data_IF_743742494177
#
_entry.id   IF_743742494177
#
_cell.length_a   1.000
_cell.length_b   1.000
_cell.length_c   1.000
_cell.angle_alpha   90.00
_cell.angle_beta   90.00
_cell.angle_gamma   90.00
#
_symmetry.space_group_name_H-M   'P 1'
#
loop_
_entity.id
_entity.type
_entity.pdbx_description
1 polymer ?
#
# COMPACT_ATOMS: atom_id res chain seq x y z
N UNK A 1 -2.76 -2.28 1.54
CA UNK A 1 -2.97 -2.59 0.22
C UNK A 1 -2.55 -3.62 -0.69
N UNK A 2 -3.67 -4.31 -1.04
CA UNK A 2 -2.52 -5.49 -1.83
C UNK A 2 -3.19 -5.41 -3.06
N UNK A 3 -2.09 -4.92 -3.81
CA UNK A 3 -2.18 -5.01 -5.59
C UNK A 3 -1.55 -6.13 -6.46
N UNK A 4 -2.32 -6.66 -6.63
CA UNK A 4 -1.58 -8.12 -7.37
C UNK A 4 -1.48 -7.68 -9.31
N UNK A 5 -0.59 -7.15 -9.72
CA UNK A 5 -0.52 -7.19 -11.22
C UNK A 5 -0.24 -8.61 -11.61
N UNK A 6 -1.04 -8.83 -12.85
CA UNK A 6 -0.10 -10.51 -14.07
C UNK A 6 0.59 -9.01 -14.85
N UNK A 7 1.58 -9.38 -15.07
CA UNK A 7 2.64 -9.12 -16.10
C UNK A 7 2.87 -10.35 -17.44
N UNK A 8 2.32 -9.57 -18.47
CA UNK A 8 2.58 -10.21 -19.75
C UNK A 8 3.73 -10.66 -20.08
N UNK A 9 3.40 -12.10 -20.81
CA UNK A 9 4.85 -13.15 -20.87
C UNK A 9 5.90 -12.63 -21.58
N UNK A 10 6.66 -12.35 -21.58
CA UNK A 10 8.15 -11.85 -22.15
C UNK A 10 8.97 -13.36 -21.82
N UNK A 11 9.45 -14.44 -21.79
CA UNK A 11 9.87 -15.63 -21.33
C UNK A 11 9.40 -16.38 -20.84
N UNK A 12 9.84 -17.87 -20.73
CA UNK A 12 9.16 -19.11 -19.66
C UNK A 12 9.30 -18.39 -18.54
N UNK A 13 10.06 -17.98 -18.05
CA UNK A 13 10.03 -17.23 -16.41
C UNK A 13 9.32 -16.38 -15.91
N UNK A 14 8.63 -15.79 -16.29
CA UNK A 14 7.54 -14.94 -15.35
C UNK A 14 6.75 -15.37 -14.63
N UNK A 15 7.51 -15.22 -13.43
CA UNK A 15 7.67 -15.48 -12.50
C UNK A 15 6.00 -14.24 -12.20
N UNK A 16 4.73 -15.06 -11.50
CA UNK A 16 3.82 -14.27 -10.73
C UNK A 16 4.36 -13.03 -9.80
N UNK A 17 4.71 -11.94 -10.24
CA UNK A 17 4.72 -10.48 -9.01
C UNK A 17 3.80 -10.08 -8.69
N UNK A 18 3.67 -10.42 -7.07
CA UNK A 18 3.06 -9.31 -6.23
C UNK A 18 3.82 -8.79 -5.57
N UNK A 19 2.97 -7.58 -5.50
CA UNK A 19 3.68 -6.45 -4.42
C UNK A 19 2.75 -5.92 -3.20
N UNK A 20 3.14 -5.86 -2.58
CA UNK A 20 2.81 -5.48 -0.73
C UNK A 20 3.07 -3.97 -0.74
N UNK A 21 1.64 -3.30 0.10
CA UNK A 21 2.28 -2.08 0.04
C UNK A 21 1.95 -1.48 1.40
N UNK A 22 2.58 -0.86 2.28
CA UNK A 22 2.10 -0.14 3.54
C UNK A 22 1.53 1.30 3.44
N UNK A 23 1.03 2.11 3.39
CA UNK A 23 0.58 3.35 3.78
C UNK A 23 0.86 4.22 4.75
N UNK A 24 1.65 5.20 4.72
CA UNK A 24 2.53 6.08 5.82
C UNK A 24 2.09 7.18 5.43
N UNK A 25 2.09 8.68 6.83
CA UNK A 25 2.09 10.05 6.24
C UNK A 25 3.26 10.13 7.63
N UNK A 26 3.76 11.39 6.91
CA UNK A 26 5.04 12.01 7.49
C UNK A 26 4.78 13.81 7.06
N UNK A 27 4.64 14.28 8.34
CA UNK A 27 4.66 15.40 8.63
C UNK A 27 5.64 16.67 9.14
N UNK A 28 5.94 17.85 8.57
CA UNK A 28 6.56 18.62 9.12
C UNK A 28 6.00 19.40 10.42
N UNK A 29 6.73 20.00 10.88
CA UNK A 29 6.19 20.77 12.13
C UNK A 29 6.08 22.21 11.48
N UNK A 30 5.22 22.70 11.60
CA UNK A 30 4.73 24.34 11.26
C UNK A 30 4.68 25.17 12.24
N UNK A 31 5.47 26.27 12.33
CA UNK A 31 5.19 27.67 13.24
C UNK A 31 3.28 27.86 13.06
N UNK A 32 3.03 27.95 14.37
CA UNK A 32 1.35 27.54 14.78
C UNK A 32 0.78 26.62 14.64
N UNK A 33 1.61 25.48 14.78
CA UNK A 33 0.52 24.08 15.17
C UNK A 33 0.29 23.94 16.34
N UNK A 34 -0.84 22.94 16.38
CA UNK A 34 -1.22 22.88 17.50
C UNK A 34 -0.16 22.17 18.83
N UNK A 35 -0.22 22.58 19.77
CA UNK A 35 0.58 21.97 20.96
C UNK A 35 0.11 21.59 21.68
N UNK A 36 0.40 20.39 21.46
CA UNK A 36 -0.64 19.35 23.14
C UNK A 36 0.14 19.92 24.53
N UNK A 37 -1.08 20.24 25.35
CA UNK A 37 -0.29 20.86 26.92
C UNK A 37 0.40 19.31 27.60
N UNK A 38 0.00 18.20 27.62
CA UNK A 38 0.68 16.96 27.88
C UNK A 38 1.54 16.42 26.84
N UNK A 39 2.92 16.13 26.99
CA UNK A 39 3.74 14.72 26.62
C UNK A 39 3.45 13.50 26.76
N UNK A 40 3.73 12.30 26.15
CA UNK A 40 3.76 11.35 26.22
C UNK A 40 5.01 10.94 27.22
N UNK A 41 4.19 9.54 27.64
CA UNK A 41 6.17 9.08 28.71
C UNK A 41 7.09 9.05 27.45
N UNK A 42 8.36 9.08 28.05
CA UNK A 42 9.36 8.98 27.28
C UNK A 42 9.55 7.50 27.13
N UNK A 43 9.89 7.00 25.66
CA UNK A 43 10.28 5.47 25.32
C UNK A 43 9.46 5.22 25.01
N UNK A 44 8.19 5.04 24.99
CA UNK A 44 6.86 4.81 24.74
C UNK A 44 6.51 5.18 23.01
N UNK A 45 6.34 4.06 22.50
CA UNK A 45 5.50 4.13 21.21
C UNK A 45 4.83 5.78 20.62
N UNK A 46 4.32 6.05 21.29
CA UNK A 46 3.54 7.35 21.33
C UNK A 46 4.66 8.63 21.32
N UNK A 47 5.51 8.41 22.10
CA UNK A 47 6.72 9.49 21.73
C UNK A 47 7.56 9.81 21.30
N UNK A 48 7.90 7.95 20.52
CA UNK A 48 8.76 7.96 19.19
C UNK A 48 8.18 8.10 18.26
N UNK A 49 7.07 8.06 17.76
CA UNK A 49 5.79 8.49 16.76
C UNK A 49 5.60 9.78 16.79
N UNK A 50 5.30 10.71 17.89
CA UNK A 50 5.37 12.30 18.64
C UNK A 50 6.61 12.58 17.25
N UNK A 51 7.82 11.86 17.68
CA UNK A 51 9.02 12.78 17.53
C UNK A 51 9.55 12.74 16.31
N UNK A 52 9.39 11.59 15.37
CA UNK A 52 9.75 11.39 14.13
C UNK A 52 8.50 11.55 13.11
N UNK A 53 7.44 11.69 13.69
CA UNK A 53 6.49 12.82 12.99
C UNK A 53 5.91 11.85 11.41
N UNK A 54 6.15 10.46 11.94
CA UNK A 54 5.73 8.90 10.92
C UNK A 54 4.34 9.16 12.22
N UNK A 55 3.14 8.35 10.67
CA UNK A 55 2.87 7.57 11.38
C UNK A 55 1.68 6.48 10.23
N UNK A 56 1.38 5.34 10.73
CA UNK A 56 0.83 4.81 9.25
C UNK A 56 -0.69 4.94 8.92
N UNK A 57 -1.37 5.47 7.79
CA UNK A 57 -2.51 5.27 7.46
C UNK A 57 -3.10 4.03 7.42
N UNK A 58 -3.99 4.04 8.37
CA UNK A 58 -4.76 3.08 8.39
C UNK A 58 -5.67 2.47 7.03
N UNK A 59 -4.72 1.40 6.75
CA UNK A 59 -6.19 0.77 5.31
C UNK A 59 -7.08 -0.14 5.91
N UNK A 60 -7.83 0.81 5.76
CA UNK A 60 -9.36 0.13 6.47
C UNK A 60 -10.41 -0.48 5.26
N UNK A 61 -9.78 0.19 3.91
CA UNK A 61 -10.77 -0.29 2.88
C UNK A 61 -10.58 -1.89 2.14
N UNK A 62 -11.56 -2.21 1.82
CA UNK A 62 -12.03 -4.07 1.61
C UNK A 62 -12.52 -3.85 0.04
N UNK A 63 -11.61 -3.25 -1.02
CA UNK A 63 -11.90 -2.98 -2.45
C UNK A 63 -10.85 -3.67 -3.52
N UNK A 64 -11.41 -4.30 -4.39
CA UNK A 64 -10.52 -4.87 -5.39
C UNK A 64 -11.13 -4.21 -6.84
N UNK A 65 -10.21 -3.65 -7.79
CA UNK A 65 -10.53 -3.03 -9.07
C UNK A 65 -9.58 -4.44 -10.21
N UNK A 66 -10.68 -5.12 -10.81
CA UNK A 66 -9.62 -5.71 -11.59
C UNK A 66 -10.11 -5.45 -13.36
N UNK A 67 -8.47 -5.08 -14.03
CA UNK A 67 -8.36 -4.54 -15.59
C UNK A 67 -9.11 -2.94 -15.94
N UNK A 68 -9.47 -2.16 -14.86
CA UNK A 68 -10.10 -1.41 -15.12
C UNK A 68 -12.02 -0.98 -15.23
N UNK A 69 -12.54 -2.38 -14.97
CA UNK A 69 -13.26 -2.85 -15.76
C UNK A 69 -14.64 -2.93 -14.86
N UNK A 70 -14.15 -3.71 -13.45
CA UNK A 70 -15.15 -4.18 -12.57
C UNK A 70 -14.20 -3.67 -11.28
N UNK A 71 -14.98 -3.67 -10.07
CA UNK A 71 -14.99 -3.11 -8.92
C UNK A 71 -15.69 -3.98 -7.87
N UNK A 72 -14.64 -4.79 -6.94
CA UNK A 72 -15.87 -4.56 -5.39
C UNK A 72 -15.79 -4.31 -4.93
N UNK A 73 -16.22 -3.96 -3.65
CA UNK A 73 -16.67 -3.18 -2.72
C UNK A 73 -16.85 -3.15 -1.48
N UNK A 74 -16.86 -3.60 -0.10
CA UNK A 74 -17.47 -3.76 0.78
C UNK A 74 -17.20 -3.68 2.23
N UNK A 75 -17.33 -4.44 2.99
CA UNK A 75 -16.84 -4.51 4.28
C UNK A 75 -16.23 -5.87 4.41
N UNK A 76 -16.42 -7.03 3.58
CA UNK A 76 -15.34 -8.23 3.87
C UNK A 76 -13.74 -7.99 3.84
N UNK A 77 -13.16 -8.17 4.49
CA UNK A 77 -11.45 -8.21 4.63
C UNK A 77 -11.28 -9.60 4.16
N UNK A 78 -10.03 -9.82 3.08
CA UNK A 78 -8.71 -10.66 2.70
C UNK A 78 -8.84 -11.81 4.21
N UNK A 79 -9.57 -12.37 4.32
CA UNK A 79 -9.43 -13.15 5.69
C UNK A 79 -10.63 -14.66 5.87
N UNK A 80 -10.27 -15.42 6.77
CA UNK A 80 -11.17 -16.21 6.80
C UNK A 80 -12.58 -16.00 7.63
N UNK A 81 -12.18 -15.03 8.44
CA UNK A 81 -13.58 -14.49 8.92
C UNK A 81 -14.26 -13.69 8.22
N UNK A 82 -14.10 -12.84 7.45
CA UNK A 82 -14.90 -12.67 6.47
C UNK A 82 -15.53 -13.60 4.99
N UNK A 83 -14.68 -13.96 4.77
CA UNK A 83 -14.69 -15.02 3.57
C UNK A 83 -15.87 -16.35 3.64
N UNK A 84 -15.58 -16.96 4.82
CA UNK A 84 -15.91 -18.09 5.11
C UNK A 84 -17.45 -17.99 4.90
N UNK A 85 -18.55 -17.08 5.45
CA UNK A 85 -19.96 -17.14 5.33
C UNK A 85 -20.57 -16.88 6.64
N UNK A 86 -20.08 -17.75 7.09
CA UNK A 86 -21.09 -18.90 8.70
C UNK A 86 -20.06 -17.81 10.11
N UNK A 87 -18.84 -17.31 9.69
CA UNK A 87 -18.33 -16.47 10.95
C UNK A 87 -19.04 -14.71 10.97
N UNK A 88 -18.45 -13.62 10.27
CA UNK A 88 -18.76 -12.06 10.56
C UNK A 88 -19.60 -12.56 8.76
N UNK A 89 -20.66 -11.57 9.63
CA UNK A 89 -22.18 -11.42 8.65
C UNK A 89 -21.67 -10.38 7.51
N UNK A 90 -21.08 -9.79 6.48
CA UNK A 90 -20.14 -9.23 5.65
C UNK A 90 -21.21 -8.79 4.36
N UNK A 91 -21.19 -7.63 3.87
CA UNK A 91 -22.08 -7.28 2.55
C UNK A 91 -20.85 -6.26 1.52
N UNK A 92 -21.00 -7.16 0.13
CA UNK A 92 -20.12 -6.13 -0.85
C UNK A 92 -20.65 -6.34 -1.94
N UNK A 93 -20.47 -5.16 -2.70
CA UNK A 93 -20.95 -5.18 -4.29
C UNK A 93 -20.30 -5.05 -5.47
N UNK A 94 -20.48 -5.68 -6.06
CA UNK A 94 -19.87 -6.07 -7.41
C UNK A 94 -20.30 -4.75 -8.45
N UNK A 95 -19.65 -4.45 -9.40
CA UNK A 95 -19.83 -3.34 -10.52
C UNK A 95 -19.39 -3.48 -11.39
N UNK A 96 -19.68 -3.53 -12.62
CA UNK A 96 -19.15 -2.77 -13.79
C UNK A 96 -19.83 -1.75 -14.90
N UNK A 97 -19.33 -1.56 -16.11
CA UNK A 97 -19.82 -0.38 -16.73
C UNK A 97 -20.37 -1.31 -17.90
N UNK A 98 -21.31 -1.76 -18.26
CA UNK A 98 -21.26 -2.78 -19.80
C UNK A 98 -20.97 -2.24 -20.87
N UNK A 99 -20.76 -0.99 -21.31
CA UNK A 99 -19.92 -0.28 -22.48
C UNK A 99 -18.77 0.57 -22.61
N UNK A 100 -18.26 -0.26 -21.21
CA UNK A 100 -16.88 0.21 -20.82
C UNK A 100 -15.92 -1.11 -20.42
N UNK A 101 -15.95 -2.12 -21.28
CA UNK A 101 -15.13 -3.74 -20.99
C UNK A 101 -14.02 -3.03 -22.62
N UNK A 102 -12.75 -4.10 -21.74
CA UNK A 102 -11.59 -4.36 -22.60
C UNK A 102 -11.70 -5.14 -23.08
N UNK A 103 -12.32 -5.14 -24.46
CA UNK A 103 -12.35 -5.89 -25.75
C UNK A 103 -11.98 -5.38 -26.54
N UNK A 104 -11.75 -4.13 -26.93
CA UNK A 104 -10.96 -3.64 -28.17
C UNK A 104 -10.26 -2.19 -28.17
N UNK A 105 -10.64 -1.64 -27.05
CA UNK A 105 -9.96 0.05 -26.56
C UNK A 105 -9.54 -0.46 -25.23
N UNK A 106 -8.75 0.63 -24.61
CA UNK A 106 -8.46 0.48 -22.80
C UNK A 106 -9.85 1.38 -22.08
N UNK A 107 -9.93 0.56 -21.26
CA UNK A 107 -11.22 0.79 -20.46
C UNK A 107 -11.06 2.05 -19.38
N UNK A 108 -11.28 3.29 -20.17
CA UNK A 108 -11.84 4.48 -19.13
C UNK A 108 -12.79 5.10 -18.97
N UNK A 109 -13.48 4.24 -18.17
CA UNK A 109 -14.61 4.37 -17.30
C UNK A 109 -14.50 5.11 -15.91
N UNK A 110 -15.71 4.86 -14.72
CA UNK A 110 -15.50 5.44 -13.54
C UNK A 110 -14.50 4.44 -12.75
N UNK A 111 -14.52 3.25 -13.35
CA UNK A 111 -13.62 2.30 -12.49
C UNK A 111 -12.12 3.07 -12.37
N UNK A 112 -11.77 3.22 -13.83
CA UNK A 112 -10.46 3.78 -14.04
C UNK A 112 -9.94 5.17 -13.63
N UNK A 113 -11.21 5.83 -13.83
CA UNK A 113 -11.20 6.83 -12.83
C UNK A 113 -10.44 7.29 -11.10
N UNK A 114 -11.66 6.11 -11.00
CA UNK A 114 -11.12 6.44 -8.80
C UNK A 114 -9.79 5.39 -9.19
N UNK A 115 -9.32 4.29 -10.37
CA UNK A 115 -8.21 3.46 -9.99
C UNK A 115 -7.13 5.05 -9.79
N UNK A 116 -6.96 5.70 -11.23
CA UNK A 116 -5.95 6.76 -11.19
C UNK A 116 -6.22 7.69 -10.39
N UNK A 117 -7.34 8.21 -9.42
CA UNK A 117 -7.39 9.03 -8.13
C UNK A 117 -6.52 8.33 -6.88
N UNK A 118 -6.78 6.90 -6.83
CA UNK A 118 -6.34 6.62 -5.39
C UNK A 118 -4.81 6.36 -5.48
N UNK A 119 -4.34 6.36 -7.30
CA UNK A 119 -2.37 5.98 -7.59
C UNK A 119 -2.14 7.58 -6.89
N UNK A 120 -2.62 8.97 -7.81
CA UNK A 120 -2.72 9.60 -7.28
C UNK A 120 -2.56 10.32 -5.79
N UNK A 121 -3.73 10.08 -4.96
CA UNK A 121 -3.47 10.20 -3.66
C UNK A 121 -2.12 9.24 -2.99
N UNK A 122 -1.94 8.17 -3.62
CA UNK A 122 -1.05 7.31 -3.05
C UNK A 122 0.50 7.42 -3.02
N UNK A 123 0.94 8.36 -4.77
CA UNK A 123 1.75 8.04 -4.73
C UNK A 123 1.75 9.73 -4.94
N UNK A 124 1.01 11.00 -5.15
CA UNK A 124 1.08 12.05 -5.54
C UNK A 124 1.77 12.68 -6.51
N UNK A 125 1.49 11.78 -7.50
CA UNK A 125 2.24 11.95 -9.13
C UNK A 125 1.17 11.54 -9.85
N UNK A 126 1.48 12.24 -11.08
CA UNK A 126 0.35 11.39 -12.04
C UNK A 126 1.99 11.39 -13.28
N UNK A 127 1.70 9.69 -13.71
CA UNK A 127 2.49 9.18 -15.07
C UNK A 127 1.87 8.28 -15.96
N UNK A 128 2.61 8.49 -17.39
CA UNK A 128 1.46 7.95 -18.57
C UNK A 128 1.54 6.69 -18.22
N UNK A 129 2.60 5.80 -17.76
CA UNK A 129 2.89 4.40 -17.23
C UNK A 129 1.33 3.95 -16.27
N UNK A 130 0.63 4.74 -15.70
CA UNK A 130 -0.54 4.87 -14.68
C UNK A 130 -1.79 4.21 -15.47
N UNK A 131 -1.77 4.80 -16.70
CA UNK A 131 -2.94 4.34 -17.61
C UNK A 131 -2.63 2.63 -17.89
N UNK A 132 -1.59 2.15 -18.13
CA UNK A 132 -1.58 0.86 -18.29
C UNK A 132 -0.54 -0.27 -17.18
N UNK A 133 -1.11 -0.34 -16.05
CA UNK A 133 -0.70 -1.04 -14.90
C UNK A 133 -0.12 -2.44 -14.74
N UNK A 134 -0.62 -2.93 -15.89
CA UNK A 134 0.46 -4.21 -16.61
C UNK A 134 1.50 -4.26 -17.16
N UNK A 135 1.77 -2.90 -17.50
CA UNK A 135 3.27 -2.63 -18.15
C UNK A 135 4.39 -2.50 -17.43
N UNK A 136 5.61 -3.01 -17.64
CA UNK A 136 6.99 -3.06 -17.20
C UNK A 136 7.20 -1.73 -16.59
N UNK A 137 6.91 -0.68 -17.37
CA UNK A 137 7.42 0.39 -16.89
C UNK A 137 6.79 0.96 -15.90
N UNK A 138 5.53 0.70 -15.84
CA UNK A 138 4.84 1.09 -14.46
C UNK A 138 5.13 0.31 -13.39
N UNK A 139 4.89 -1.01 -13.13
CA UNK A 139 5.19 -2.15 -12.24
C UNK A 139 6.97 -1.08 -11.88
N UNK A 140 7.70 -0.86 -13.18
CA UNK A 140 9.34 -1.02 -12.20
C UNK A 140 9.32 0.97 -11.32
N UNK A 141 8.60 1.86 -12.33
CA UNK A 141 8.51 2.78 -11.56
C UNK A 141 7.90 2.78 -10.06
N UNK A 142 6.54 2.77 -9.82
CA UNK A 142 5.88 1.89 -8.93
C UNK A 142 7.32 1.58 -7.67
N UNK A 143 7.48 0.58 -8.39
CA UNK A 143 8.31 -0.50 -7.20
C UNK A 143 10.03 0.50 -6.68
N UNK A 144 10.79 1.25 -7.91
CA UNK A 144 11.49 2.21 -7.54
C UNK A 144 11.08 3.02 -6.44
N UNK A 145 10.16 3.66 -6.75
CA UNK A 145 9.35 5.04 -5.69
C UNK A 145 9.40 4.14 -4.63
N UNK A 146 8.82 3.11 -4.59
CA UNK A 146 8.03 2.40 -3.23
C UNK A 146 9.57 2.26 -2.06
N UNK A 147 10.46 1.70 -2.91
CA UNK A 147 11.82 1.16 -2.25
C UNK A 147 12.57 2.75 -2.12
N UNK A 148 12.53 3.92 -2.74
CA UNK A 148 13.20 5.08 -2.52
C UNK A 148 12.32 5.61 -1.06
N UNK A 149 11.25 5.60 -1.01
CA UNK A 149 10.59 6.27 0.31
C UNK A 149 11.06 5.55 0.94
N UNK A 150 10.85 4.27 1.22
CA UNK A 150 11.13 2.88 2.20
C UNK A 150 12.75 3.32 3.27
N UNK A 151 13.70 3.83 1.93
CA UNK A 151 14.68 4.25 2.51
C UNK A 151 14.86 5.31 2.99
N UNK A 152 14.10 6.82 2.32
CA UNK A 152 13.70 8.16 3.18
C UNK A 152 12.85 7.79 4.23
N UNK A 153 12.23 6.81 4.80
CA UNK A 153 11.47 6.14 6.26
C UNK A 153 12.25 6.01 6.59
N UNK A 154 13.56 5.17 6.59
CA UNK A 154 14.56 3.70 7.26
C UNK A 154 15.60 4.91 7.80
N UNK A 155 15.83 6.24 6.99
CA UNK A 155 16.57 7.51 7.28
C UNK A 155 16.33 8.50 8.42
N UNK A 156 16.99 8.43 9.23
CA UNK A 156 16.62 9.70 10.45
C UNK A 156 16.36 10.92 10.12
N UNK A 157 16.80 11.25 8.73
CA UNK A 157 16.87 12.43 8.13
C UNK A 157 15.09 13.26 8.16
N UNK A 158 14.92 14.19 8.92
CA UNK A 158 13.26 15.00 8.69
C UNK A 158 13.23 15.84 7.87
N UNK A 159 14.45 15.94 7.06
CA UNK A 159 14.46 16.99 5.96
C UNK A 159 13.72 16.93 5.02
N UNK A 160 13.56 15.84 4.81
CA UNK A 160 12.78 15.40 3.11
C UNK A 160 11.39 15.77 3.87
N UNK A 161 10.72 15.95 2.78
CA UNK A 161 9.14 16.20 2.48
C UNK A 161 8.58 14.66 1.67
N UNK A 162 8.21 14.00 2.42
CA UNK A 162 7.78 12.15 2.08
C UNK A 162 6.68 12.77 0.87
N UNK A 163 7.25 13.15 -0.02
CA UNK A 163 5.89 13.52 -1.21
C UNK A 163 4.85 12.32 -1.74
N UNK A 164 5.25 10.62 -1.00
CA UNK A 164 3.98 9.84 -1.09
C UNK A 164 3.63 9.51 0.19
N UNK A 165 2.31 8.57 0.27
CA UNK A 165 2.29 7.97 1.12
C UNK A 165 2.51 6.15 1.04
N UNK A 166 2.55 6.32 -0.12
CA UNK A 166 2.67 4.74 -0.25
C UNK A 166 4.54 4.07 -0.19
N UNK A 167 4.51 2.78 0.45
CA UNK A 167 5.87 2.55 0.91
C UNK A 167 5.91 1.03 0.47
N UNK A 168 7.36 0.42 0.05
CA UNK A 168 7.56 -0.94 0.05
C UNK A 168 6.71 -1.27 1.67
N UNK A 169 6.18 -2.36 1.39
CA UNK A 169 5.53 -4.00 3.12
C UNK A 169 6.75 -3.92 3.75
N UNK A 170 6.92 -3.89 4.73
CA UNK A 170 8.76 -3.85 4.81
C UNK A 170 8.64 -5.42 5.39
N UNK A 171 8.73 -6.06 4.22
CA UNK A 171 9.61 -7.66 3.86
C UNK A 171 10.33 -7.75 2.56
N UNK A 172 11.24 -8.60 2.73
CA UNK A 172 12.15 -9.53 1.37
C UNK A 172 11.49 -10.28 1.26
N UNK A 173 11.70 -10.78 -0.04
CA UNK A 173 10.81 -12.20 -0.58
C UNK A 173 12.03 -12.94 -1.39
N UNK A 174 12.52 -14.10 -0.72
CA UNK A 174 13.89 -14.43 -1.69
C UNK A 174 13.37 -15.55 -2.99
N UNK A 175 14.68 -15.51 -3.56
CA UNK A 175 14.09 -16.08 -5.06
C UNK A 175 13.67 -17.83 -4.38
N UNK A 176 13.82 -18.80 -3.49
CA UNK A 176 12.48 -19.39 -3.31
C UNK A 176 11.12 -19.35 -2.46
N UNK A 177 11.38 -18.22 -1.64
CA UNK A 177 10.07 -18.00 -1.66
C UNK A 177 9.83 -17.39 -0.07
N UNK A 178 10.81 -17.56 0.74
CA UNK A 178 11.08 -17.65 1.86
C UNK A 178 10.67 -16.02 2.65
N UNK A 179 9.98 -15.58 3.43
CA UNK A 179 9.64 -13.93 3.35
C UNK A 179 10.52 -13.70 4.86
N UNK A 180 11.15 -12.99 4.73
CA UNK A 180 12.43 -12.09 5.86
C UNK A 180 11.94 -10.25 6.20
N UNK A 181 12.12 -9.95 7.06
CA UNK A 181 11.82 -8.55 7.77
C UNK A 181 12.91 -7.50 7.10
N UNK A 182 12.51 -6.44 6.41
CA UNK A 182 13.84 -5.84 6.02
C UNK A 182 14.13 -4.68 7.04
N UNK A 183 15.23 -4.06 6.83
CA UNK A 183 16.20 -3.34 8.03
C UNK A 183 15.86 -2.27 8.53
N UNK A 184 15.54 -1.76 9.18
CA UNK A 184 15.12 -0.28 9.08
C UNK A 184 13.36 0.17 10.09
N UNK A 185 13.47 -1.28 10.72
CA UNK A 185 12.07 -1.24 11.53
C UNK A 185 11.66 -0.44 12.55
N UNK A 186 13.16 -0.14 13.34
CA UNK A 186 12.93 0.77 14.72
C UNK A 186 11.91 1.70 15.00
N UNK A 187 11.47 2.29 13.78
CA UNK A 187 10.35 3.35 14.15
C UNK A 187 8.82 3.03 13.88
N UNK A 188 8.90 1.63 13.35
CA UNK A 188 7.68 1.54 12.79
C UNK A 188 7.71 0.33 14.25
N UNK A 189 8.35 0.08 14.95
CA UNK A 189 8.42 -0.58 15.88
C UNK A 189 7.72 -0.44 17.57
N UNK A 190 6.68 -0.86 17.45
CA UNK A 190 6.38 -0.63 19.36
C UNK A 190 6.91 -1.75 19.78
N UNK A 191 7.48 -1.98 21.33
CA UNK A 191 8.15 -2.71 21.72
C UNK A 191 8.14 -4.39 22.01
N UNK A 192 6.70 -4.61 21.26
CA UNK A 192 6.17 -6.06 21.65
C UNK A 192 5.74 -6.15 20.12
N UNK A 193 5.98 -6.37 19.08
CA UNK A 193 5.17 -6.18 17.65
C UNK A 193 6.19 -6.91 16.55
N UNK A 194 6.78 -7.81 16.35
CA UNK A 194 7.54 -8.33 15.56
C UNK A 194 6.23 -8.27 14.15
N UNK A 195 7.09 -8.32 12.97
CA UNK A 195 6.10 -7.91 11.73
C UNK A 195 5.92 -9.49 10.85
N UNK A 196 7.23 -10.55 11.31
CA UNK A 196 6.62 -12.17 10.98
C UNK A 196 6.45 -12.30 12.14
N UNK A 197 5.07 -13.40 12.40
CA UNK A 197 4.97 -13.84 13.68
C UNK A 197 5.32 -15.34 13.22
N UNK A 198 6.10 -16.09 13.96
CA UNK A 198 6.66 -17.21 13.48
C UNK A 198 5.54 -18.54 13.84
N UNK A 199 5.24 -18.01 14.74
CA UNK A 199 3.76 -19.00 15.64
C UNK A 199 2.05 -18.88 14.77
N UNK A 200 1.90 -18.18 14.02
CA UNK A 200 0.98 -18.47 13.23
C UNK A 200 1.07 -19.60 11.85
N UNK A 201 1.16 -20.64 12.33
CA UNK A 201 0.53 -22.07 11.52
C UNK A 201 -0.99 -22.42 12.41
#
# INVERSE_FOLDING_TARGET
>A
MLFRFRMPMESRQTRKTIYHFSALVTERRICGEYETPKRPQPHTSYDRAQQSMHFMIYVHAKMMIVDDECIITGSANINQRSIDGAKDTEIAMGAYQPYRLSTKEPVRGQIHGLRMALWYEHLRKLDKSFLEPESLEFVRKVKHSVEEYWDLYACESLDNKLLSHLLSYPIGVSSDGEVKELAGLEYLRTPKVEFLNPNLD
#
